data_IF_524340544724
#
_entry.id   IF_524340544724
#
_cell.length_a   1.000
_cell.length_b   1.000
_cell.length_c   1.000
_cell.angle_alpha   90.00
_cell.angle_beta   90.00
_cell.angle_gamma   90.00
#
_symmetry.space_group_name_H-M   'P 1'
#
loop_
_entity.id
_entity.type
_entity.pdbx_description
1 polymer ?
#
# COMPACT_ATOMS: atom_id res chain seq x y z
N UNK A 1 2.84 12.76 31.48
CA UNK A 1 3.87 12.62 30.36
C UNK A 1 3.27 12.51 29.63
N UNK A 2 2.04 12.07 28.77
CA UNK A 2 1.32 11.69 27.89
C UNK A 2 2.08 11.34 26.52
N UNK A 3 1.91 9.93 26.27
CA UNK A 3 2.64 9.80 24.82
C UNK A 3 1.52 10.33 23.82
N UNK A 4 2.21 10.96 22.69
CA UNK A 4 1.17 11.94 21.70
C UNK A 4 0.30 10.80 21.04
N UNK A 5 -0.50 11.30 21.23
CA UNK A 5 -1.87 11.08 19.90
C UNK A 5 -1.81 10.74 18.79
N UNK A 6 -0.54 11.69 18.85
CA UNK A 6 0.09 11.59 16.84
C UNK A 6 0.48 10.49 16.47
N UNK A 7 0.67 9.08 17.49
CA UNK A 7 1.44 7.88 16.68
C UNK A 7 0.76 7.43 15.98
N UNK A 8 -0.60 7.25 16.39
CA UNK A 8 -1.74 6.34 15.89
C UNK A 8 -2.41 6.80 14.21
N UNK A 9 -1.97 8.23 13.48
CA UNK A 9 -1.90 8.67 12.20
C UNK A 9 -0.77 8.18 11.44
N UNK A 10 -0.38 7.74 12.16
CA UNK A 10 0.93 7.87 10.70
C UNK A 10 1.75 6.45 10.31
N UNK A 11 1.04 5.26 10.26
CA UNK A 11 1.21 4.13 9.81
C UNK A 11 0.45 3.89 8.23
N UNK A 12 -0.92 5.25 8.00
CA UNK A 12 -1.24 5.21 6.62
C UNK A 12 -0.25 5.61 5.65
N UNK A 13 -0.24 4.47 4.78
CA UNK A 13 0.48 4.14 3.63
C UNK A 13 0.26 5.38 2.37
N UNK A 14 0.97 6.17 1.88
CA UNK A 14 0.94 6.66 0.87
C UNK A 14 -0.15 6.34 -0.38
N UNK A 15 -1.18 7.36 -0.20
CA UNK A 15 -2.48 7.53 -1.05
C UNK A 15 -1.97 7.62 -2.45
N UNK A 16 -2.10 6.85 -3.13
CA UNK A 16 -2.23 6.60 -4.67
C UNK A 16 -3.32 7.34 -5.39
N UNK A 17 -4.69 7.42 -4.45
CA UNK A 17 -5.79 7.50 -5.43
C UNK A 17 -6.27 8.77 -5.35
N UNK A 18 -5.65 9.85 -4.35
CA UNK A 18 -6.05 10.98 -3.74
C UNK A 18 -5.55 11.80 -4.87
N UNK A 19 -6.55 12.63 -5.26
CA UNK A 19 -6.57 13.50 -6.82
C UNK A 19 -5.56 14.16 -7.37
N UNK A 20 -4.92 14.64 -6.05
CA UNK A 20 -3.46 15.12 -6.78
C UNK A 20 -2.24 14.48 -6.93
N UNK A 21 -2.02 12.86 -6.35
CA UNK A 21 -1.65 12.24 -6.04
C UNK A 21 -2.11 11.39 -7.42
N UNK A 22 -3.29 11.04 -7.95
CA UNK A 22 -3.62 10.11 -9.19
C UNK A 22 -2.86 10.87 -10.56
N UNK A 23 -2.95 12.34 -10.27
CA UNK A 23 -2.37 13.26 -11.66
C UNK A 23 -0.93 12.73 -11.69
N UNK A 24 0.00 12.13 -10.56
CA UNK A 24 1.48 12.49 -10.71
C UNK A 24 1.88 10.83 -11.32
N UNK A 25 0.90 9.88 -10.17
CA UNK A 25 1.17 8.42 -10.95
C UNK A 25 0.42 7.92 -11.58
N UNK A 26 -0.97 8.05 -12.10
CA UNK A 26 -1.51 7.67 -13.12
C UNK A 26 -1.26 7.60 -14.44
N UNK A 27 -0.75 6.43 -14.90
CA UNK A 27 -0.17 5.98 -16.17
C UNK A 27 1.84 5.80 -16.36
N UNK A 28 2.03 5.77 -15.26
CA UNK A 28 3.20 6.07 -14.88
C UNK A 28 4.07 4.83 -15.23
N UNK A 29 3.47 3.65 -15.36
CA UNK A 29 3.63 2.61 -15.68
C UNK A 29 3.66 1.49 -16.63
N UNK A 30 2.33 2.15 -17.48
CA UNK A 30 1.91 1.56 -18.27
C UNK A 30 2.48 0.94 -19.85
N UNK A 31 3.14 2.45 -20.47
CA UNK A 31 4.13 1.97 -21.36
C UNK A 31 5.05 0.99 -21.21
N UNK A 32 5.58 0.76 -20.02
CA UNK A 32 6.95 -0.19 -19.32
C UNK A 32 6.04 -1.47 -19.46
N UNK A 33 4.84 -1.09 -18.77
CA UNK A 33 4.28 -2.99 -18.39
C UNK A 33 3.85 -3.49 -20.14
N UNK A 34 3.00 -2.54 -21.23
CA UNK A 34 2.66 -2.90 -22.52
C UNK A 34 4.41 -3.71 -23.34
N UNK A 35 5.79 -2.89 -22.94
CA UNK A 35 6.83 -3.52 -23.27
C UNK A 35 7.23 -5.52 -22.50
N UNK A 36 7.14 -4.80 -21.26
CA UNK A 36 7.97 -6.24 -20.55
C UNK A 36 6.26 -7.10 -21.23
N UNK A 37 5.06 -7.13 -21.33
CA UNK A 37 4.24 -7.84 -22.07
C UNK A 37 4.42 -8.43 -23.24
N UNK A 38 5.36 -7.49 -24.38
CA UNK A 38 5.63 -7.55 -25.57
C UNK A 38 7.15 -8.44 -25.32
N UNK A 39 7.56 -8.80 -24.31
CA UNK A 39 9.06 -9.41 -24.02
C UNK A 39 8.59 -10.85 -23.81
N UNK A 40 7.61 -11.20 -23.09
CA UNK A 40 7.51 -12.23 -22.63
C UNK A 40 6.16 -12.63 -23.44
N UNK A 41 5.68 -11.54 -24.39
CA UNK A 41 4.08 -12.29 -25.33
C UNK A 41 4.39 -11.78 -26.08
N UNK A 42 4.77 -11.41 -27.23
CA UNK A 42 5.20 -10.93 -28.57
C UNK A 42 3.95 -10.64 -29.13
N UNK A 43 3.14 -11.50 -29.37
CA UNK A 43 1.34 -12.16 -30.33
C UNK A 43 0.35 -11.26 -29.35
N UNK A 44 0.71 -10.81 -28.40
CA UNK A 44 -0.46 -10.85 -27.10
C UNK A 44 -0.94 -8.45 -27.29
N UNK A 45 -1.99 -8.49 -26.80
CA UNK A 45 -2.05 -7.18 -26.43
C UNK A 45 -2.68 -7.30 -25.48
N UNK A 46 -2.84 -5.77 -24.09
CA UNK A 46 -3.37 -6.25 -23.08
C UNK A 46 -4.21 -4.70 -23.82
N UNK A 47 -5.61 -4.67 -22.64
CA UNK A 47 -6.43 -3.89 -22.58
C UNK A 47 -5.79 -2.34 -21.49
N UNK A 48 -6.30 -1.40 -22.23
CA UNK A 48 -5.97 0.12 -21.42
C UNK A 48 -6.57 -0.13 -19.41
N UNK A 49 -7.38 -0.67 -19.50
CA UNK A 49 -7.71 -1.61 -17.80
C UNK A 49 -7.18 -2.22 -17.11
N UNK A 50 -7.01 -3.23 -18.40
CA UNK A 50 -5.78 -4.01 -17.70
C UNK A 50 -4.62 -3.95 -17.05
N UNK A 51 -4.09 -3.50 -17.87
CA UNK A 51 -2.61 -2.29 -17.89
C UNK A 51 -2.79 -1.57 -16.75
N UNK A 52 -3.74 -0.29 -16.35
CA UNK A 52 -4.81 0.07 -15.59
C UNK A 52 -4.59 -0.67 -13.77
N UNK A 53 -5.53 -1.81 -13.66
CA UNK A 53 -5.28 -2.97 -12.85
C UNK A 53 -4.13 -3.79 -12.25
N UNK A 54 -2.50 -3.60 -13.30
CA UNK A 54 -1.16 -4.38 -13.02
C UNK A 54 -0.52 -2.99 -12.20
N UNK A 55 -1.01 -1.92 -13.00
CA UNK A 55 -0.31 -0.58 -12.68
C UNK A 55 -1.21 -0.76 -11.17
N UNK A 56 -2.19 -0.78 -10.56
CA UNK A 56 -2.51 -0.55 -9.37
C UNK A 56 -1.87 -1.69 -8.44
N UNK A 57 -1.97 -2.83 -8.56
CA UNK A 57 -1.42 -3.88 -7.78
C UNK A 57 0.28 -3.71 -7.70
N UNK A 58 0.99 -3.36 -8.55
CA UNK A 58 2.20 -2.44 -8.52
C UNK A 58 2.31 -1.43 -7.52
N UNK A 59 1.34 -0.52 -7.48
CA UNK A 59 1.25 0.62 -6.12
C UNK A 59 0.95 -0.14 -4.74
N UNK A 60 -0.12 -1.38 -4.60
CA UNK A 60 0.02 -1.70 -3.57
C UNK A 60 1.52 -2.55 -3.12
N UNK A 61 2.39 -3.01 -3.38
CA UNK A 61 3.68 -3.63 -3.40
C UNK A 61 4.35 -2.57 -3.19
N UNK A 62 4.27 -1.25 -4.61
CA UNK A 62 5.39 0.07 -3.86
C UNK A 62 4.70 0.58 -2.27
N UNK A 63 3.76 0.91 -1.66
CA UNK A 63 3.09 1.16 -0.65
C UNK A 63 3.85 -0.02 0.75
N UNK A 64 3.33 -1.38 0.58
CA UNK A 64 4.44 -1.96 0.94
C UNK A 64 5.79 -1.97 0.89
N UNK A 65 6.66 -1.74 0.35
CA UNK A 65 7.75 -1.74 -0.16
C UNK A 65 8.13 -0.24 0.79
N UNK A 66 7.41 0.70 0.96
CA UNK A 66 7.59 2.03 1.23
C UNK A 66 6.74 2.32 2.49
N UNK A 67 6.55 1.42 3.41
CA UNK A 67 5.84 1.92 4.75
C UNK A 67 6.70 2.78 5.58
N UNK A 68 6.17 2.89 6.25
CA UNK A 68 7.11 4.01 7.48
C UNK A 68 7.41 2.75 8.70
N UNK A 69 8.76 2.50 8.87
CA UNK A 69 9.89 3.51 8.49
C UNK A 69 10.29 3.62 7.01
N UNK A 70 10.56 4.60 6.55
CA UNK A 70 10.78 4.16 4.81
C UNK A 70 12.05 4.13 4.40
N UNK A 71 12.57 3.01 3.92
CA UNK A 71 13.53 2.75 3.13
C UNK A 71 14.52 3.50 3.31
N UNK A 72 15.65 3.53 3.67
CA UNK A 72 16.77 4.30 3.32
C UNK A 72 18.25 3.65 2.41
N UNK A 73 18.02 2.36 3.01
CA UNK A 73 19.21 1.30 2.06
C UNK A 73 19.04 0.44 1.37
N UNK A 74 19.53 -0.50 0.48
CA UNK A 74 18.44 -1.97 -0.26
C UNK A 74 18.37 -2.92 0.48
N UNK A 75 19.42 -3.06 1.86
CA UNK A 75 19.02 -3.95 3.14
C UNK A 75 17.69 -3.78 3.50
N UNK A 76 17.27 -2.39 4.01
CA UNK A 76 15.98 -1.73 4.51
C UNK A 76 14.88 -2.43 3.68
N UNK A 77 15.19 -2.56 2.20
CA UNK A 77 14.10 -2.92 1.18
C UNK A 77 13.90 -4.59 1.12
N UNK A 78 15.19 -5.46 1.57
CA UNK A 78 15.43 -6.72 1.40
C UNK A 78 14.85 -7.23 2.50
N UNK A 79 15.13 -6.54 3.87
CA UNK A 79 14.07 -7.05 5.03
C UNK A 79 12.82 -6.89 4.84
N UNK A 80 12.34 -6.01 4.39
CA UNK A 80 10.49 -5.97 4.18
C UNK A 80 9.98 -6.35 3.13
N UNK A 81 10.88 -6.92 2.20
CA UNK A 81 10.52 -7.96 1.19
C UNK A 81 10.53 -9.38 2.00
N UNK A 82 11.35 -9.67 2.95
CA UNK A 82 11.67 -11.12 3.71
C UNK A 82 10.41 -11.16 4.29
N UNK A 83 9.99 -10.41 4.79
CA UNK A 83 9.05 -9.74 6.29
C UNK A 83 7.49 -10.21 5.67
N UNK A 84 7.25 -9.20 4.39
CA UNK A 84 5.88 -9.14 3.58
C UNK A 84 5.46 -9.83 2.55
N UNK A 85 6.26 -10.64 1.88
CA UNK A 85 6.38 -11.75 0.39
C UNK A 85 6.18 -12.61 0.73
N UNK A 86 5.04 -13.31 0.32
CA UNK A 86 5.64 -15.05 0.81
C UNK A 86 6.21 -15.85 -0.18
N UNK A 87 6.42 -17.37 0.43
CA UNK A 87 7.18 -18.01 -0.10
C UNK A 87 6.53 -18.39 -1.66
N UNK A 88 7.33 -18.50 -2.46
CA UNK A 88 9.12 -18.22 -3.13
C UNK A 88 9.40 -17.22 -3.54
N UNK A 89 8.34 -16.08 -3.69
CA UNK A 89 8.20 -14.50 -3.81
C UNK A 89 9.41 -13.33 -3.31
N UNK A 90 9.59 -13.89 -1.90
CA UNK A 90 10.84 -13.14 -1.33
C UNK A 90 11.77 -13.40 -2.29
N UNK A 91 12.39 -14.39 -2.20
CA UNK A 91 13.59 -15.40 -2.63
C UNK A 91 14.24 -15.22 -4.14
N UNK A 92 12.82 -14.73 -5.08
CA UNK A 92 12.97 -15.16 -6.50
C UNK A 92 13.13 -12.83 -6.46
N UNK A 93 12.42 -12.42 -5.52
CA UNK A 93 12.11 -10.92 -6.15
C UNK A 93 13.40 -10.10 -5.76
N UNK A 94 14.37 -10.45 -4.86
CA UNK A 94 14.96 -9.91 -4.61
C UNK A 94 16.38 -10.65 -5.14
N UNK A 95 16.54 -11.62 -5.49
CA UNK A 95 17.84 -12.33 -6.61
C UNK A 95 17.29 -11.12 -8.25
N UNK A 96 16.71 -10.75 -8.47
CA UNK A 96 15.90 -10.80 -9.97
C UNK A 96 15.88 -8.83 -9.48
N UNK A 97 15.81 -7.98 -8.52
CA UNK A 97 15.86 -6.71 -7.91
C UNK A 97 17.97 -6.78 -7.68
N UNK A 98 18.44 -7.57 -7.49
CA UNK A 98 20.09 -7.46 -7.50
C UNK A 98 20.31 -7.25 -8.77
N UNK A 99 20.10 -8.66 -9.33
CA UNK A 99 20.34 -8.43 -10.71
C UNK A 99 20.16 -7.06 -11.88
N UNK A 100 18.75 -6.58 -11.44
CA UNK A 100 18.62 -5.53 -11.87
C UNK A 100 19.16 -4.05 -11.36
N UNK A 101 20.19 -3.93 -10.49
CA UNK A 101 20.93 -3.15 -10.11
C UNK A 101 22.23 -3.08 -10.50
N UNK A 102 22.52 -4.52 -10.37
CA UNK A 102 24.16 -4.94 -11.07
C UNK A 102 24.49 -4.56 -12.25
N UNK A 103 23.23 -4.89 -13.20
CA UNK A 103 23.21 -4.64 -14.97
C UNK A 103 22.76 -3.31 -15.20
N UNK A 104 22.93 -2.22 -14.36
CA UNK A 104 21.94 -1.37 -14.44
C UNK A 104 23.87 -0.26 -15.11
N UNK A 105 25.01 -0.89 -15.01
CA UNK A 105 25.87 -0.13 -15.64
C UNK A 105 26.48 -0.74 -17.16
N UNK A 106 25.80 -2.07 -17.66
CA UNK A 106 25.93 -2.74 -19.14
C UNK A 106 24.67 -3.29 -19.07
N UNK A 107 24.07 -2.97 -20.04
CA UNK A 107 22.93 -3.53 -21.14
C UNK A 107 21.61 -4.25 -21.07
N UNK A 108 21.64 -4.26 -19.69
CA UNK A 108 19.56 -4.39 -19.39
C UNK A 108 18.76 -3.37 -18.31
N UNK A 109 18.65 -1.70 -18.85
CA UNK A 109 17.74 -1.18 -18.09
C UNK A 109 16.59 -1.35 -17.56
N UNK A 110 16.57 -1.51 -16.31
CA UNK A 110 14.54 -1.39 -15.84
C UNK A 110 14.12 -0.87 -16.61
N UNK A 111 13.03 -1.31 -17.31
CA UNK A 111 12.08 -0.72 -18.51
C UNK A 111 10.67 0.32 -17.37
N UNK A 112 10.63 -0.75 -16.15
CA UNK A 112 10.26 0.74 -15.30
C UNK A 112 10.97 2.36 -15.66
N UNK A 113 9.95 3.43 -15.56
CA UNK A 113 10.79 4.50 -15.38
C UNK A 113 11.47 5.00 -13.90
N UNK A 114 12.18 4.34 -13.77
CA UNK A 114 12.95 4.70 -12.23
C UNK A 114 13.59 6.08 -12.26
N UNK A 115 13.76 7.00 -13.13
CA UNK A 115 14.27 8.34 -13.02
C UNK A 115 12.96 8.62 -12.22
N UNK A 116 12.06 8.77 -13.01
CA UNK A 116 10.84 9.30 -13.12
C UNK A 116 10.33 9.21 -11.39
N UNK A 117 10.13 7.68 -11.01
CA UNK A 117 9.64 7.37 -9.77
C UNK A 117 10.57 7.38 -8.49
N UNK A 118 11.69 7.50 -9.11
CA UNK A 118 13.01 8.42 -7.71
C UNK A 118 12.61 9.80 -7.30
N UNK A 119 12.46 10.75 -8.04
CA UNK A 119 12.03 11.81 -8.36
C UNK A 119 10.61 12.25 -7.37
N UNK A 120 9.45 11.10 -7.85
CA UNK A 120 8.70 10.84 -7.03
C UNK A 120 8.39 10.44 -5.25
N UNK A 121 9.42 9.28 -5.57
CA UNK A 121 9.53 8.79 -4.05
C UNK A 121 10.05 9.79 -2.99
N UNK A 122 11.43 10.46 -3.53
CA UNK A 122 11.55 11.89 -2.80
C UNK A 122 11.48 12.59 -2.13
N UNK A 123 10.00 13.18 -2.67
CA UNK A 123 9.26 14.44 -2.96
C UNK A 123 7.71 13.77 -2.05
N UNK A 124 7.63 12.81 -2.23
CA UNK A 124 5.55 12.52 -1.66
C UNK A 124 6.01 11.48 -0.97
N UNK A 125 6.54 10.62 -1.17
CA UNK A 125 6.56 9.26 -0.28
C UNK A 125 7.86 9.25 1.04
N UNK A 126 8.99 9.23 0.58
CA UNK A 126 9.90 9.21 1.22
C UNK A 126 10.46 10.44 2.47
N UNK A 127 9.95 11.67 1.67
CA UNK A 127 10.14 13.04 2.03
C UNK A 127 11.90 12.73 2.63
N UNK A 128 12.50 12.31 1.53
CA UNK A 128 13.85 12.41 2.64
C UNK A 128 15.07 12.47 1.44
N UNK A 129 16.78 12.63 1.21
CA UNK A 129 16.97 12.19 0.36
C UNK A 129 17.38 10.53 0.24
N UNK A 130 16.70 9.62 -0.72
CA UNK A 130 17.54 8.16 -1.02
C UNK A 130 18.14 8.39 -1.72
N UNK A 131 19.21 7.12 -1.75
CA UNK A 131 20.20 6.60 -3.00
C UNK A 131 19.50 6.62 -4.50
N UNK A 132 19.94 6.85 -5.35
CA UNK A 132 18.76 6.16 -6.51
C UNK A 132 19.32 4.72 -6.78
N UNK A 133 20.41 4.40 -6.23
CA UNK A 133 20.22 2.54 -6.21
C UNK A 133 19.27 1.81 -5.11
N UNK A 134 18.95 2.54 -4.10
CA UNK A 134 17.49 1.88 -3.44
C UNK A 134 16.29 2.45 -4.34
N UNK A 135 16.04 3.48 -4.99
CA UNK A 135 15.11 3.50 -5.77
C UNK A 135 14.85 2.34 -7.18
N UNK A 136 16.36 2.17 -8.48
CA UNK A 136 16.41 1.16 -8.67
C UNK A 136 15.90 -0.02 -8.55
N UNK A 137 16.77 -0.70 -7.38
CA UNK A 137 16.47 -1.77 -6.52
C UNK A 137 14.76 -1.86 -6.42
N UNK A 138 14.32 -1.09 -5.63
CA UNK A 138 12.35 -1.20 -5.71
C UNK A 138 11.60 -1.33 -6.70
N UNK A 139 12.24 -0.82 -8.36
CA UNK A 139 12.43 -0.53 -9.73
C UNK A 139 12.36 -2.27 -10.13
N UNK A 140 13.31 -2.78 -9.65
CA UNK A 140 13.86 -3.96 -10.03
C UNK A 140 12.82 -5.30 -9.70
N UNK A 141 12.33 -4.52 -8.51
CA UNK A 141 11.41 -6.01 -7.60
C UNK A 141 9.60 -5.16 -8.36
N UNK A 142 9.59 -4.16 -8.27
CA UNK A 142 8.14 -4.28 -9.11
C UNK A 142 8.19 -4.57 -10.70
N UNK A 143 9.55 -4.47 -11.06
CA UNK A 143 9.20 -4.72 -12.59
C UNK A 143 8.99 -6.62 -13.06
N UNK A 144 9.96 -7.08 -11.68
CA UNK A 144 10.35 -8.28 -11.63
C UNK A 144 8.36 -9.42 -11.42
N UNK A 145 8.21 -8.30 -10.45
CA UNK A 145 5.90 -8.67 -10.18
C UNK A 145 5.46 -8.38 -11.12
N UNK A 146 5.98 -7.47 -11.89
CA UNK A 146 5.02 -6.94 -12.84
C UNK A 146 4.92 -7.86 -14.41
N UNK A 147 6.10 -8.39 -14.54
CA UNK A 147 6.19 -9.10 -15.40
C UNK A 147 5.75 -10.76 -15.20
N UNK A 148 5.87 -10.99 -13.98
CA UNK A 148 5.15 -12.75 -13.67
C UNK A 148 3.39 -12.09 -13.91
N UNK A 149 3.18 -11.18 -13.27
CA UNK A 149 1.85 -10.87 -13.58
C UNK A 149 1.72 -11.37 -15.16
N UNK A 150 1.71 -10.59 -15.97
CA UNK A 150 2.31 -10.48 -17.32
C UNK A 150 2.15 -11.45 -17.46
N UNK A 151 3.28 -12.17 -17.71
CA UNK A 151 3.40 -13.87 -18.00
C UNK A 151 2.72 -14.62 -17.65
N UNK A 152 1.83 -14.76 -16.26
CA UNK A 152 0.83 -15.81 -16.15
C UNK A 152 -0.39 -15.68 -16.92
N UNK A 153 -0.80 -14.33 -16.64
CA UNK A 153 -2.31 -13.84 -17.76
C UNK A 153 -1.88 -13.82 -18.95
N UNK A 154 -1.08 -14.01 -19.80
CA UNK A 154 -0.83 -13.88 -21.09
C UNK A 154 -0.68 -15.36 -21.03
N UNK A 155 -0.17 -16.39 -20.56
CA UNK A 155 0.00 -17.91 -20.50
C UNK A 155 -1.65 -18.24 -20.42
N UNK A 156 -2.12 -17.73 -19.58
CA UNK A 156 -4.05 -17.97 -19.51
C UNK A 156 -4.59 -17.73 -20.72
N UNK A 157 -4.31 -16.48 -21.26
CA UNK A 157 -5.00 -16.16 -22.34
C UNK A 157 -4.77 -16.61 -23.62
N UNK A 158 -3.52 -17.13 -23.71
CA UNK A 158 -3.14 -18.27 -25.29
C UNK A 158 -3.55 -19.60 -24.53
N UNK A 159 -3.81 -20.34 -23.42
CA UNK A 159 -4.29 -21.61 -23.39
C UNK A 159 -6.27 -21.48 -23.72
N UNK A 160 -6.61 -20.13 -23.32
CA UNK A 160 -8.08 -20.27 -23.41
C UNK A 160 -8.06 -19.96 -25.24
N UNK A 161 -6.97 -19.37 -26.09
CA UNK A 161 -6.78 -18.76 -26.94
C UNK A 161 -7.54 -17.44 -27.45
N UNK A 162 -7.12 -16.79 -26.72
CA UNK A 162 -7.34 -15.13 -26.71
C UNK A 162 -6.39 -14.82 -27.26
N UNK A 163 -6.45 -13.71 -27.85
CA UNK A 163 -5.29 -12.48 -28.84
C UNK A 163 -5.11 -11.33 -27.39
N UNK A 164 -6.20 -11.10 -26.86
CA UNK A 164 -6.40 -9.77 -25.89
C UNK A 164 -6.54 -10.10 -24.82
N UNK A 165 -5.25 -9.61 -23.71
CA UNK A 165 -5.83 -9.73 -22.39
C UNK A 165 -6.66 -8.52 -21.93
N UNK A 166 -7.76 -9.33 -20.74
CA UNK A 166 -8.81 -8.36 -20.13
C UNK A 166 -8.14 -8.17 -18.57
N UNK A 167 -9.14 -7.08 -17.87
CA UNK A 167 -9.21 -7.57 -16.23
C UNK A 167 -9.74 -8.72 -15.76
N UNK A 168 -10.38 -8.89 -16.41
CA UNK A 168 -11.02 -10.73 -15.83
C UNK A 168 -9.97 -11.48 -16.24
N UNK A 169 -9.15 -11.83 -17.03
CA UNK A 169 -7.72 -12.22 -17.24
C UNK A 169 -7.03 -12.37 -16.40
N UNK A 170 -6.83 -10.99 -16.00
CA UNK A 170 -5.86 -10.67 -15.07
C UNK A 170 -6.11 -11.59 -13.55
N UNK A 171 -7.46 -11.24 -13.48
CA UNK A 171 -8.03 -11.94 -11.67
C UNK A 171 -8.08 -13.07 -11.85
N UNK A 172 -8.43 -14.08 -13.04
CA UNK A 172 -8.64 -15.44 -13.05
C UNK A 172 -7.24 -16.06 -12.81
N UNK A 173 -6.38 -15.08 -13.92
CA UNK A 173 -4.64 -16.00 -14.02
C UNK A 173 -4.13 -16.20 -12.60
N UNK A 174 -4.43 -14.67 -11.72
CA UNK A 174 -3.82 -14.49 -10.05
C UNK A 174 -4.32 -15.63 -9.23
N UNK A 175 -5.69 -15.62 -9.07
CA UNK A 175 -6.82 -16.49 -8.77
C UNK A 175 -6.19 -17.83 -8.57
N UNK A 176 -5.72 -18.26 -9.42
CA UNK A 176 -4.98 -19.31 -9.51
C UNK A 176 -4.45 -19.80 -9.34
N UNK A 177 -2.99 -18.63 -8.96
CA UNK A 177 -1.75 -18.62 -8.66
C UNK A 177 -1.74 -18.27 -7.29
N UNK A 178 -1.50 -19.40 -6.46
CA UNK A 178 -1.19 -18.93 -4.96
C UNK A 178 -0.29 -18.01 -4.07
N UNK A 179 1.13 -18.17 -4.82
CA UNK A 179 2.00 -16.79 -4.40
C UNK A 179 1.40 -15.54 -4.61
N UNK A 180 1.21 -15.46 -5.66
CA UNK A 180 0.55 -13.79 -5.81
C UNK A 180 -0.69 -14.07 -5.22
N UNK A 181 -1.33 -14.79 -5.18
CA UNK A 181 -2.72 -14.45 -3.89
C UNK A 181 -2.12 -14.43 -2.76
N UNK A 182 -1.44 -15.11 -2.07
CA UNK A 182 -0.87 -14.82 -1.05
C UNK A 182 0.12 -12.99 -0.70
N UNK A 183 0.34 -12.68 -2.02
CA UNK A 183 0.77 -11.48 -1.67
C UNK A 183 -0.20 -10.36 -1.70
N UNK A 184 -1.02 -10.42 -2.46
CA UNK A 184 -2.17 -9.36 -3.24
C UNK A 184 -3.43 -9.56 -2.24
N UNK A 185 -3.71 -10.55 -1.40
CA UNK A 185 -4.72 -10.76 -0.49
C UNK A 185 -4.66 -11.12 1.01
N UNK A 186 -2.90 -10.68 2.05
CA UNK A 186 -2.43 -10.81 2.95
C UNK A 186 -3.11 -9.56 4.09
N UNK A 187 -4.30 -8.38 3.56
CA UNK A 187 -4.47 -7.14 3.80
C UNK A 187 -5.00 -7.36 5.43
N UNK A 188 -5.38 -8.73 6.18
CA UNK A 188 -5.56 -9.07 7.43
C UNK A 188 -4.62 -8.68 7.97
N UNK A 189 -3.79 -9.76 7.61
CA UNK A 189 -2.62 -9.46 8.64
C UNK A 189 -1.33 -8.78 8.60
N UNK A 190 -1.20 -8.33 7.29
CA UNK A 190 0.18 -7.33 7.16
C UNK A 190 0.34 -6.32 8.20
N UNK A 191 -1.06 -5.57 9.06
CA UNK A 191 -0.84 -4.80 10.36
C UNK A 191 -0.57 -5.69 11.33
N UNK A 192 -0.42 -6.59 11.57
CA UNK A 192 -0.25 -7.88 12.81
C UNK A 192 1.20 -7.75 12.78
N UNK A 193 1.95 -8.29 11.78
CA UNK A 193 3.27 -8.53 11.46
C UNK A 193 4.40 -7.30 12.03
N UNK A 194 3.88 -5.73 11.74
CA UNK A 194 4.65 -4.85 11.85
C UNK A 194 4.68 -4.48 13.38
N UNK A 195 3.95 -4.90 14.09
CA UNK A 195 3.98 -4.80 15.77
C UNK A 195 4.63 -5.38 16.34
N UNK A 196 5.06 -6.37 15.48
CA UNK A 196 6.41 -6.97 16.48
C UNK A 196 8.04 -6.38 16.71
N UNK A 197 8.65 -5.30 16.24
CA UNK A 197 9.37 -4.99 15.96
C UNK A 197 10.11 -3.34 16.94
N UNK A 198 8.86 -3.71 17.97
CA UNK A 198 9.39 -3.10 19.01
C UNK A 198 10.51 -4.23 20.25
N UNK A 199 11.13 -3.81 20.81
CA UNK A 199 12.05 -4.52 21.86
C UNK A 199 11.48 -4.89 23.02
N UNK A 200 10.25 -5.91 22.84
CA UNK A 200 9.95 -6.43 23.73
C UNK A 200 10.52 -6.67 24.95
N UNK A 201 10.63 -5.92 26.17
CA UNK A 201 11.13 -5.78 26.94
C UNK A 201 9.65 -6.53 27.98
N UNK A 202 10.18 -7.47 28.00
CA UNK A 202 9.15 -8.88 28.29
C UNK A 202 7.96 -8.66 29.38
N UNK A 203 6.68 -8.47 28.77
CA UNK A 203 5.64 -9.87 29.05
C UNK A 203 4.39 -9.61 28.24
N UNK A 204 4.47 -11.20 27.72
CA UNK A 204 3.04 -11.53 27.05
C UNK A 204 1.90 -10.94 28.24
N UNK A 205 1.31 -10.11 28.04
CA UNK A 205 -0.06 -9.53 28.33
C UNK A 205 -0.94 -10.63 28.74
N UNK A 206 -1.26 -11.10 29.87
CA UNK A 206 -2.12 -12.26 29.84
C UNK A 206 -3.80 -11.55 29.42
N UNK A 207 -4.41 -12.54 28.82
CA UNK A 207 -6.20 -12.44 28.39
C UNK A 207 -6.70 -11.25 29.71
N UNK A 208 -6.33 -11.38 30.77
CA UNK A 208 -6.95 -10.93 31.71
C UNK A 208 -6.53 -9.09 31.97
N UNK A 209 -5.18 -9.12 31.57
CA UNK A 209 -4.53 -7.31 31.56
C UNK A 209 -4.98 -6.72 29.58
N UNK A 210 -5.05 -7.98 28.70
CA UNK A 210 -5.70 -7.48 27.01
C UNK A 210 -6.98 -6.91 27.85
N UNK A 211 -8.10 -7.65 27.88
CA UNK A 211 -8.96 -7.24 28.56
C UNK A 211 -9.49 -6.32 29.38
N UNK A 212 -8.27 -5.73 30.59
CA UNK A 212 -8.37 -4.59 31.50
C UNK A 212 -7.49 -2.84 30.18
N UNK A 213 -7.02 -3.60 29.62
CA UNK A 213 -6.63 -2.22 28.81
C UNK A 213 -7.86 -2.04 27.91
N UNK A 214 -8.57 -2.99 26.84
CA UNK A 214 -9.29 -2.70 26.21
C UNK A 214 -10.70 -1.94 27.29
N UNK A 215 -10.91 -2.27 28.24
CA UNK A 215 -11.96 -1.91 28.70
C UNK A 215 -11.76 -0.43 29.21
N UNK A 216 -10.11 -0.28 29.45
CA UNK A 216 -9.88 1.35 30.22
C UNK A 216 -9.83 2.10 28.57
N UNK A 217 -9.44 1.75 27.45
CA UNK A 217 -9.03 2.50 26.32
C UNK A 217 -11.04 2.81 25.83
N UNK A 218 -11.72 1.52 25.60
CA UNK A 218 -13.28 2.22 25.67
C UNK A 218 -13.52 3.05 26.14
N UNK A 219 -13.53 3.04 27.96
CA UNK A 219 -14.07 4.38 28.74
C UNK A 219 -13.15 5.31 28.56
N UNK A 220 -11.70 5.59 28.10
CA UNK A 220 -11.05 6.80 27.67
C UNK A 220 -11.56 7.37 26.73
N UNK A 221 -12.12 6.49 25.27
CA UNK A 221 -12.98 6.54 24.30
C UNK A 221 -14.60 7.59 24.36
N UNK A 222 -14.84 6.89 25.28
CA UNK A 222 -16.58 7.44 25.73
C UNK A 222 -16.28 8.78 26.98
N UNK A 223 -15.39 9.07 27.72
CA UNK A 223 -14.61 10.20 28.05
C UNK A 223 -14.51 11.43 27.07
N UNK A 224 -13.61 11.52 26.29
CA UNK A 224 -12.97 12.16 25.18
C UNK A 224 -14.35 12.55 24.32
N UNK A 225 -14.92 11.90 23.64
CA UNK A 225 -15.84 11.94 23.17
C UNK A 225 -17.42 12.29 23.84
N UNK A 226 -17.17 12.47 24.93
CA UNK A 226 -18.64 12.91 25.64
C UNK A 226 -18.02 14.65 26.18
N UNK A 227 -16.47 14.57 26.02
CA UNK A 227 -15.41 15.95 26.69
C UNK A 227 -15.97 16.95 25.61
N UNK A 228 -15.17 16.33 23.98
CA UNK A 228 -15.88 17.01 22.83
C UNK A 228 -17.04 17.66 22.20
N UNK A 229 -18.34 16.42 23.20
CA UNK A 229 -19.49 16.99 22.73
C UNK A 229 -19.76 18.40 23.48
N UNK A 230 -18.76 18.21 24.76
CA UNK A 230 -19.46 19.20 25.47
C UNK A 230 -18.72 20.57 25.37
N UNK A 231 -18.07 20.38 25.20
CA UNK A 231 -16.88 21.29 23.92
C UNK A 231 -17.39 22.34 23.34
N UNK A 232 -17.79 21.71 22.28
CA UNK A 232 -18.56 21.77 20.85
C UNK A 232 -20.24 22.12 20.79
N UNK A 233 -20.30 21.36 22.52
CA UNK A 233 -22.03 21.93 22.26
C UNK A 233 -22.20 23.30 22.79
N UNK A 234 -21.72 23.87 23.37
CA UNK A 234 -21.76 25.26 23.79
C UNK A 234 -21.69 26.67 22.41
N UNK A 235 -20.52 25.98 21.80
CA UNK A 235 -20.32 26.79 20.65
C UNK A 235 -21.36 26.70 19.63
N UNK A 236 -21.96 24.98 19.08
CA UNK A 236 -22.52 25.08 18.31
C UNK A 236 -24.14 25.69 18.97
N UNK A 237 -24.38 25.29 19.86
CA UNK A 237 -25.74 25.84 20.61
C UNK A 237 -25.48 27.83 20.28
N UNK A 238 -24.61 28.09 20.23
CA UNK A 238 -24.27 29.93 20.25
C UNK A 238 -24.63 30.42 18.16
N UNK A 239 -23.92 29.30 17.61
CA UNK A 239 -24.16 29.55 16.34
C UNK A 239 -25.14 28.82 15.87
N UNK A 240 -26.37 28.20 16.23
CA UNK A 240 -27.72 27.53 16.21
C UNK A 240 -28.66 28.89 16.14
N UNK A 241 -29.34 29.65 15.23
CA UNK A 241 -30.19 30.69 15.17
C UNK A 241 -31.24 29.70 15.34
N UNK A 242 -32.46 30.44 15.78
CA UNK A 242 -33.43 29.43 16.02
C UNK A 242 -34.77 29.77 14.66
N UNK A 243 -33.82 30.38 13.72
CA UNK A 243 -34.91 30.32 12.38
C UNK A 243 -34.20 29.60 11.25
N UNK A 244 -33.04 28.70 11.23
CA UNK A 244 -32.57 27.80 10.24
C UNK A 244 -33.06 26.36 10.47
N UNK A 245 -33.28 25.46 9.48
CA UNK A 245 -33.30 23.83 9.55
C UNK A 245 -32.09 23.51 10.35
N UNK A 246 -31.01 24.19 10.40
CA UNK A 246 -30.06 23.71 11.41
C UNK A 246 -30.48 23.27 12.95
N UNK A 247 -31.67 24.02 12.85
CA UNK A 247 -32.22 23.37 14.78
C UNK A 247 -32.69 21.96 14.87
N UNK A 248 -33.49 21.38 13.69
CA UNK A 248 -34.09 19.98 13.68
C UNK A 248 -32.27 18.93 14.16
N UNK A 249 -31.82 19.33 13.44
CA UNK A 249 -30.47 18.20 13.21
C UNK A 249 -29.90 18.80 14.93
N UNK A 250 -29.64 19.41 15.53
CA UNK A 250 -29.69 20.23 16.69
C UNK A 250 -30.07 19.14 17.64
N UNK A 251 -31.32 18.84 17.62
CA UNK A 251 -32.25 18.35 18.41
C UNK A 251 -31.87 16.68 18.28
N UNK A 252 -31.93 16.20 17.65
CA UNK A 252 -31.90 14.96 17.41
C UNK A 252 -30.25 14.07 17.62
N UNK A 253 -29.48 14.82 17.68
CA UNK A 253 -28.33 14.70 17.70
C UNK A 253 -28.05 14.81 19.95
N UNK A 254 -28.92 16.05 20.18
CA UNK A 254 -29.05 16.36 21.67
C UNK A 254 -29.84 15.20 22.80
N UNK A 255 -30.84 14.54 21.50
CA UNK A 255 -31.94 13.60 22.29
C UNK A 255 -31.82 12.31 22.37
N UNK A 256 -30.64 11.88 21.47
CA UNK A 256 -30.17 10.44 21.47
C UNK A 256 -28.79 9.89 22.48
N UNK A 257 -28.66 11.01 23.51
CA UNK A 257 -27.22 11.05 24.45
C UNK A 257 -27.83 11.30 25.94
N UNK A 258 -28.96 11.05 26.32
CA UNK A 258 -29.23 11.11 27.72
C UNK A 258 -29.69 9.59 28.05
#
# INVERSE_FOLDING_TARGET
>A
MFPNQQVLQDNCGYDFDNGENLAKWRGIFQSSLEKLLQQVHPTLEAQLDALEYVEKLLFKVLSMLCLKPTPHSIQDVEERIQKMFPNPIDRWAIKEAHSAVEKGKKKCPVTLPAEKVHSLLQKEILMNKVDYQVSLYIMGVLECIGADILNLSGSYVKNIRHIKITVEDVEVAMWADKALMDLFHQDEDVSSVLLEDEPVTGSSLTYDEVVKNLIHEEKQYLRDLHMIIKVFREQIASLVNPSSKVSRVYMYVCWDVA
#
